data_IF_286208619400
#
_entry.id   IF_286208619400
#
_cell.length_a   1.000
_cell.length_b   1.000
_cell.length_c   1.000
_cell.angle_alpha   90.00
_cell.angle_beta   90.00
_cell.angle_gamma   90.00
#
_symmetry.space_group_name_H-M   'P 1'
#
loop_
_entity.id
_entity.type
_entity.pdbx_description
1 polymer ?
#
# COMPACT_ATOMS: atom_id res chain seq x y z
N UNK A 1 1.45 8.66 6.68
CA UNK A 1 1.66 9.76 7.86
C UNK A 1 1.96 11.19 6.39
N UNK A 2 1.25 12.45 7.73
CA UNK A 2 0.70 13.59 6.92
C UNK A 2 1.78 14.45 7.43
N UNK A 3 2.50 14.97 6.69
CA UNK A 3 3.96 16.26 6.63
C UNK A 3 3.39 17.07 7.81
N UNK A 4 1.81 17.23 7.63
CA UNK A 4 1.52 18.28 8.98
C UNK A 4 1.23 17.68 10.32
N UNK A 5 1.12 16.67 10.05
CA UNK A 5 0.56 16.17 11.84
C UNK A 5 1.60 16.77 12.87
N UNK A 6 3.17 16.81 12.55
CA UNK A 6 3.94 17.56 13.59
C UNK A 6 3.83 19.02 13.32
N UNK A 7 3.44 19.99 12.55
CA UNK A 7 2.77 21.22 13.06
C UNK A 7 1.79 21.28 13.35
N UNK A 8 0.58 20.78 13.37
CA UNK A 8 -0.89 20.52 14.22
C UNK A 8 -0.76 19.80 15.53
N UNK A 9 0.26 19.10 15.49
CA UNK A 9 0.26 18.46 17.13
C UNK A 9 1.40 19.76 18.30
N UNK A 10 1.98 20.86 17.47
CA UNK A 10 2.34 21.65 17.86
C UNK A 10 1.33 23.02 18.25
N UNK A 11 0.68 23.27 16.59
CA UNK A 11 -0.38 23.96 17.54
C UNK A 11 -1.29 23.65 18.14
N UNK A 12 -1.58 22.49 18.52
CA UNK A 12 -2.79 22.14 19.08
C UNK A 12 -2.48 21.74 20.59
N UNK A 13 -1.13 21.24 20.48
CA UNK A 13 -0.83 20.36 22.33
C UNK A 13 -1.56 18.72 21.71
N UNK A 14 -2.36 18.30 20.37
CA UNK A 14 -2.51 16.93 20.73
C UNK A 14 -1.67 16.06 20.19
N UNK A 15 -1.78 14.68 21.05
CA UNK A 15 -0.80 13.95 20.52
C UNK A 15 -0.72 13.01 19.37
N UNK A 16 0.02 13.02 18.24
CA UNK A 16 0.20 12.23 17.12
C UNK A 16 -0.02 10.74 17.61
N UNK A 17 -1.41 10.18 17.19
CA UNK A 17 -1.58 8.74 17.59
C UNK A 17 -1.48 8.07 16.27
N UNK A 18 -1.07 6.69 16.06
CA UNK A 18 -0.70 6.23 15.04
C UNK A 18 -0.38 5.03 14.61
N UNK A 19 -0.49 3.88 13.63
CA UNK A 19 0.14 3.01 13.95
C UNK A 19 1.58 2.41 13.73
N UNK A 20 2.00 1.60 14.85
CA UNK A 20 3.67 1.56 14.63
C UNK A 20 4.76 1.59 13.31
N UNK A 21 5.89 1.99 13.44
CA UNK A 21 6.91 2.47 12.80
C UNK A 21 6.58 1.27 11.29
N UNK A 22 7.15 2.43 10.49
CA UNK A 22 7.32 1.50 9.58
C UNK A 22 8.12 0.05 9.86
N UNK A 23 7.75 -1.14 8.79
CA UNK A 23 9.27 -2.27 8.89
C UNK A 23 9.98 -1.64 8.38
N UNK A 24 11.79 -2.33 8.99
CA UNK A 24 12.65 -1.91 8.53
C UNK A 24 12.92 -2.12 7.14
N UNK A 25 13.75 -1.21 5.96
CA UNK A 25 13.69 -1.66 4.85
C UNK A 25 14.30 -3.07 4.26
N UNK A 26 14.68 -3.77 5.09
CA UNK A 26 15.53 -5.02 4.84
C UNK A 26 14.66 -6.06 5.11
N UNK A 27 13.79 -6.08 5.97
CA UNK A 27 12.77 -6.87 6.47
C UNK A 27 11.91 -7.55 5.31
N UNK A 28 11.88 -6.64 4.61
CA UNK A 28 10.99 -6.94 3.34
C UNK A 28 11.06 -8.01 2.15
N UNK A 29 13.04 -8.13 1.89
CA UNK A 29 13.61 -9.35 1.62
C UNK A 29 13.93 -10.34 1.94
N UNK A 30 13.52 -10.46 3.53
CA UNK A 30 13.60 -12.00 4.34
C UNK A 30 12.20 -12.91 4.00
N UNK A 31 11.14 -12.34 3.81
CA UNK A 31 10.18 -13.17 4.02
C UNK A 31 10.16 -14.08 2.91
N UNK A 32 11.02 -14.28 2.23
CA UNK A 32 11.47 -15.25 1.63
C UNK A 32 12.20 -16.47 2.09
N UNK A 33 10.87 -16.85 3.33
CA UNK A 33 11.76 -18.11 3.39
C UNK A 33 10.67 -18.24 4.96
N UNK A 34 9.50 -18.87 5.55
CA UNK A 34 8.80 -19.71 6.32
C UNK A 34 8.09 -18.89 7.67
N UNK A 35 6.58 -18.68 7.76
CA UNK A 35 6.10 -19.03 9.10
C UNK A 35 5.13 -17.37 9.67
N UNK A 36 4.66 -17.66 9.98
CA UNK A 36 3.65 -16.34 10.45
C UNK A 36 4.47 -15.88 11.74
N UNK A 37 4.38 -13.97 11.81
CA UNK A 37 4.81 -13.35 12.83
C UNK A 37 4.51 -13.44 14.33
N UNK A 38 5.58 -13.94 15.28
CA UNK A 38 5.37 -13.41 16.54
C UNK A 38 5.16 -12.35 16.60
N UNK A 39 4.56 -11.44 17.69
CA UNK A 39 4.35 -10.20 18.03
C UNK A 39 5.61 -10.06 19.00
N UNK A 40 6.84 -10.57 19.59
CA UNK A 40 7.38 -10.37 20.64
C UNK A 40 8.92 -9.82 20.23
N UNK A 41 9.42 -9.67 18.94
CA UNK A 41 10.79 -9.65 18.45
C UNK A 41 11.09 -8.02 18.63
N UNK A 42 11.24 -7.20 19.75
CA UNK A 42 12.39 -5.75 19.73
C UNK A 42 13.81 -6.59 19.68
N UNK A 43 14.24 -6.32 18.36
CA UNK A 43 15.64 -6.02 18.44
C UNK A 43 16.39 -4.92 17.51
N UNK A 44 17.72 -4.70 18.15
CA UNK A 44 18.40 -3.22 17.95
C UNK A 44 19.40 -3.37 16.50
N UNK A 45 19.04 -2.06 15.81
CA UNK A 45 19.88 -1.74 14.50
C UNK A 45 20.91 -2.34 14.25
N UNK A 46 21.41 -2.26 13.02
CA UNK A 46 22.91 -1.88 12.67
C UNK A 46 22.62 -1.19 11.61
N UNK A 47 23.79 -0.55 11.20
CA UNK A 47 24.32 0.40 10.85
C UNK A 47 24.66 0.52 9.15
N UNK A 48 23.95 0.93 7.98
CA UNK A 48 24.13 1.58 6.93
C UNK A 48 23.84 0.89 5.23
N UNK A 49 23.43 0.83 4.53
CA UNK A 49 23.95 1.49 2.94
C UNK A 49 22.93 1.96 2.16
N UNK A 50 23.16 3.28 1.28
CA UNK A 50 22.83 4.46 0.97
C UNK A 50 22.50 3.63 -0.47
N UNK A 51 21.14 4.03 -1.43
CA UNK A 51 20.60 4.08 -2.13
C UNK A 51 20.24 5.45 -2.85
N UNK A 52 21.72 6.02 -3.63
CA UNK A 52 21.70 7.32 -4.42
C UNK A 52 21.01 6.57 -5.85
N UNK A 53 20.42 7.15 -6.45
CA UNK A 53 19.66 7.11 -8.14
C UNK A 53 19.82 8.90 -8.50
N UNK A 54 21.31 8.77 -8.96
CA UNK A 54 21.88 10.08 -10.28
C UNK A 54 21.34 9.77 -11.42
N UNK A 55 20.59 11.14 -11.96
CA UNK A 55 20.66 11.26 -13.35
C UNK A 55 18.73 11.50 -13.60
N UNK A 56 18.63 13.18 -13.93
CA UNK A 56 17.51 13.97 -14.29
C UNK A 56 16.76 13.68 -15.71
N UNK A 57 15.52 13.88 -15.74
CA UNK A 57 15.09 14.81 -15.68
C UNK A 57 13.26 14.48 -15.22
N UNK A 58 12.80 15.64 -14.57
CA UNK A 58 11.94 15.92 -13.59
C UNK A 58 10.49 15.18 -14.41
N UNK A 59 10.21 13.78 -13.38
CA UNK A 59 8.98 13.02 -13.42
C UNK A 59 7.58 13.83 -12.76
N UNK A 60 6.79 14.32 -13.45
CA UNK A 60 5.59 14.84 -12.48
C UNK A 60 6.03 14.52 -10.80
N UNK A 61 5.83 15.54 -9.85
CA UNK A 61 6.33 16.04 -8.65
C UNK A 61 6.30 14.55 -7.00
N UNK A 62 7.23 13.69 -7.38
CA UNK A 62 6.83 12.72 -6.01
C UNK A 62 5.67 13.40 -5.60
N UNK A 63 5.05 12.53 -5.11
CA UNK A 63 4.31 12.50 -3.99
C UNK A 63 5.37 12.43 -2.94
N UNK A 64 5.20 13.50 -1.97
CA UNK A 64 6.33 13.74 -0.77
C UNK A 64 7.05 12.26 -0.23
N UNK A 65 8.52 11.79 -0.52
CA UNK A 65 9.09 10.84 -0.01
C UNK A 65 8.57 10.02 1.24
N UNK A 66 8.41 8.97 1.61
CA UNK A 66 7.79 8.13 2.89
C UNK A 66 8.45 8.55 3.77
N UNK A 67 8.21 9.13 4.65
CA UNK A 67 8.41 9.23 6.05
C UNK A 67 8.77 8.03 6.73
N UNK A 68 9.81 7.53 6.39
CA UNK A 68 10.36 5.97 7.21
C UNK A 68 10.62 6.42 8.65
N UNK A 69 10.80 7.27 8.89
CA UNK A 69 11.02 7.73 10.39
C UNK A 69 10.12 8.10 11.29
N UNK A 70 8.88 7.81 10.50
CA UNK A 70 7.70 8.51 11.75
C UNK A 70 7.59 7.33 12.97
N UNK A 71 7.80 8.24 13.57
CA UNK A 71 7.28 7.57 14.83
C UNK A 71 6.06 8.21 15.93
N UNK A 72 4.73 7.48 15.97
CA UNK A 72 4.33 8.20 16.64
C UNK A 72 3.81 8.69 18.01
N UNK A 73 3.39 9.75 18.90
CA UNK A 73 3.67 9.87 20.39
C UNK A 73 2.49 8.66 20.77
N UNK A 74 1.33 8.31 20.78
CA UNK A 74 1.04 7.05 20.80
C UNK A 74 0.68 6.36 19.60
N UNK A 75 0.62 4.86 19.87
CA UNK A 75 0.61 3.48 19.42
C UNK A 75 -0.56 3.01 19.30
N UNK A 76 -1.81 3.40 17.95
CA UNK A 76 -2.90 2.58 17.45
C UNK A 76 -2.69 0.73 16.81
N UNK A 77 -3.68 0.11 17.48
CA UNK A 77 -3.97 -1.08 16.75
C UNK A 77 -5.01 -1.39 15.88
N UNK A 78 -5.70 -2.55 15.00
CA UNK A 78 -6.52 -2.15 14.12
C UNK A 78 -7.66 -3.04 15.85
N UNK A 79 -8.90 -2.02 15.62
CA UNK A 79 -10.02 -2.03 16.39
C UNK A 79 -10.13 -0.94 17.80
N UNK A 80 -8.81 -0.51 17.75
CA UNK A 80 -8.62 0.43 18.93
C UNK A 80 -9.47 1.45 18.76
N UNK A 81 -10.28 2.14 19.53
CA UNK A 81 -10.95 3.26 19.49
C UNK A 81 -10.79 4.51 20.55
N UNK A 82 -10.95 5.66 19.41
CA UNK A 82 -10.67 7.09 19.34
C UNK A 82 -12.27 7.29 20.07
N UNK A 83 -12.07 8.44 21.17
CA UNK A 83 -13.58 9.15 21.33
C UNK A 83 -13.16 10.44 21.83
N UNK A 84 -14.61 11.29 21.72
CA UNK A 84 -14.57 12.74 22.33
C UNK A 84 -15.93 12.74 22.18
N UNK A 85 -16.71 14.28 22.73
CA UNK A 85 -17.76 14.55 22.43
C UNK A 85 -18.15 14.43 21.51
N UNK A 86 -19.94 13.25 21.36
CA UNK A 86 -20.39 12.77 20.47
C UNK A 86 -19.81 12.40 19.28
N UNK A 87 -18.41 11.80 19.38
CA UNK A 87 -18.32 11.24 18.35
C UNK A 87 -16.66 9.99 18.80
N UNK A 88 -16.52 8.78 17.71
CA UNK A 88 -15.97 7.89 18.04
C UNK A 88 -15.36 7.61 16.44
N UNK A 89 -13.87 7.42 16.45
CA UNK A 89 -13.33 6.76 15.97
C UNK A 89 -13.00 5.36 15.99
N UNK A 90 -13.03 4.80 15.07
CA UNK A 90 -12.72 2.97 15.18
C UNK A 90 -11.48 2.48 14.17
N UNK A 91 -10.08 2.41 14.93
CA UNK A 91 -9.18 2.41 14.23
C UNK A 91 -8.89 1.14 13.40
N UNK A 92 -9.19 1.18 12.20
CA UNK A 92 -9.02 0.00 10.78
C UNK A 92 -7.45 -0.22 10.29
N UNK A 93 -6.63 -1.11 11.15
CA UNK A 93 -5.15 -1.25 10.42
C UNK A 93 -5.70 -1.80 9.10
N UNK A 94 -4.99 -0.73 7.93
CA UNK A 94 -5.59 -1.23 6.49
C UNK A 94 -4.08 -0.78 5.66
N UNK A 95 -3.00 -2.43 5.88
CA UNK A 95 -2.10 -1.63 5.22
C UNK A 95 -1.54 -2.26 3.98
N UNK A 96 -0.66 -1.72 3.13
CA UNK A 96 -0.83 -2.13 1.63
C UNK A 96 -0.41 -1.19 0.60
N UNK A 97 -0.55 0.43 0.23
CA UNK A 97 -0.30 1.42 -0.07
C UNK A 97 0.87 1.84 0.80
N UNK A 98 0.35 1.86 2.23
CA UNK A 98 2.04 1.77 3.36
C UNK A 98 1.67 0.86 4.45
N UNK A 99 2.69 0.11 5.02
CA UNK A 99 2.90 -1.00 5.72
C UNK A 99 1.59 -0.41 7.27
N UNK A 100 1.68 0.82 7.48
CA UNK A 100 1.43 1.00 8.84
C UNK A 100 -0.21 2.42 8.58
N UNK A 101 -0.38 1.99 7.86
CA UNK A 101 -1.71 2.84 6.93
C UNK A 101 -2.97 2.28 7.95
N UNK A 102 -3.99 3.16 8.37
CA UNK A 102 -5.09 3.41 9.02
C UNK A 102 -6.26 3.83 8.18
N UNK A 103 -7.14 3.26 8.20
CA UNK A 103 -8.35 4.09 7.88
C UNK A 103 -9.25 4.20 9.26
N UNK A 104 -10.18 5.35 9.21
CA UNK A 104 -11.12 5.60 10.54
C UNK A 104 -12.53 5.55 10.32
N UNK A 105 -13.32 4.15 10.94
CA UNK A 105 -14.51 4.40 11.00
C UNK A 105 -15.21 5.18 11.97
N UNK A 106 -16.02 5.73 11.59
CA UNK A 106 -16.96 6.92 12.38
C UNK A 106 -18.13 6.45 12.37
N UNK A 107 -18.49 5.50 13.02
CA UNK A 107 -19.87 4.85 13.65
C UNK A 107 -21.27 6.04 13.36
N UNK A 108 -21.17 6.63 14.20
CA UNK A 108 -22.47 7.56 14.43
C UNK A 108 -22.54 8.56 13.11
N UNK A 109 -21.93 8.26 12.06
CA UNK A 109 -22.12 8.97 10.62
C UNK A 109 -21.97 7.71 9.56
N UNK A 110 -22.14 6.48 9.71
CA UNK A 110 -21.55 5.35 9.07
C UNK A 110 -20.81 5.73 7.76
N UNK A 111 -19.48 6.14 8.21
CA UNK A 111 -18.66 6.67 7.63
C UNK A 111 -17.34 6.30 7.60
N UNK A 112 -16.52 5.68 6.76
CA UNK A 112 -15.12 5.14 6.76
C UNK A 112 -13.89 6.67 6.32
N UNK A 113 -13.46 7.14 7.19
CA UNK A 113 -11.95 8.26 6.25
C UNK A 113 -10.99 6.33 5.80
N UNK A 114 -11.07 7.00 4.16
CA UNK A 114 -10.30 5.89 3.89
C UNK A 114 -9.09 6.30 3.70
N UNK A 115 -7.90 7.21 3.75
CA UNK A 115 -6.63 7.93 3.46
C UNK A 115 -6.87 7.91 2.03
N UNK A 116 -5.06 6.85 1.47
CA UNK A 116 -5.22 6.47 0.27
C UNK A 116 -4.81 5.47 -0.04
N UNK A 117 -5.81 4.43 1.15
CA UNK A 117 -6.42 3.28 0.89
C UNK A 117 -7.60 2.61 -0.23
N UNK A 118 -8.44 3.30 -0.22
CA UNK A 118 -9.20 3.99 -1.19
C UNK A 118 -9.45 5.16 -1.83
N UNK A 119 -9.22 5.55 -2.32
CA UNK A 119 -9.70 6.95 -3.04
C UNK A 119 -10.54 7.19 -5.00
N UNK A 120 -11.36 8.27 -4.31
CA UNK A 120 -12.68 8.52 -5.21
C UNK A 120 -12.47 8.58 -6.60
N UNK A 121 -11.33 8.74 -7.22
CA UNK A 121 -10.91 9.30 -8.61
C UNK A 121 -9.99 8.10 -9.58
N UNK A 122 -9.06 6.90 -8.58
CA UNK A 122 -8.32 6.36 -8.89
C UNK A 122 -7.71 5.00 -7.95
N UNK A 123 -7.57 4.36 -8.51
CA UNK A 123 -6.43 3.31 -7.62
C UNK A 123 -5.55 4.04 -7.31
N UNK A 124 -5.29 3.38 -5.84
CA UNK A 124 -3.67 3.50 -5.00
C UNK A 124 -2.52 2.85 -5.78
N UNK A 125 -1.76 3.60 -5.47
CA UNK A 125 -0.27 2.85 -5.85
C UNK A 125 0.19 2.06 -4.61
N UNK A 126 1.04 0.64 -5.07
CA UNK A 126 1.44 0.22 -3.93
C UNK A 126 3.03 0.30 -4.04
N UNK A 127 3.48 1.10 -3.36
CA UNK A 127 5.02 1.21 -4.02
C UNK A 127 5.85 0.56 -2.80
N UNK A 128 6.56 -0.61 -3.30
CA UNK A 128 7.36 -1.99 -2.32
C UNK A 128 8.62 -0.82 -2.15
N UNK A 129 9.81 -0.89 -1.30
CA UNK A 129 9.42 -2.21 -0.19
C UNK A 129 8.25 -2.28 1.00
N UNK A 130 7.88 -1.10 1.28
CA UNK A 130 6.69 -0.58 2.34
C UNK A 130 5.81 -0.97 1.73
N UNK A 131 4.96 -0.55 0.38
CA UNK A 131 3.56 -1.02 0.06
C UNK A 131 3.62 -2.80 -0.60
N UNK A 132 2.62 -3.25 0.26
CA UNK A 132 2.64 -4.66 -0.28
C UNK A 132 1.27 -5.17 -0.86
N UNK A 133 0.91 -5.63 -1.69
CA UNK A 133 0.05 -6.12 -2.53
C UNK A 133 -1.04 -6.71 -1.71
N UNK A 134 -0.45 -8.05 -1.30
CA UNK A 134 -1.05 -9.26 -0.58
C UNK A 134 -2.07 -8.53 0.86
N UNK A 135 -1.05 -7.60 1.46
CA UNK A 135 -1.43 -6.36 2.11
C UNK A 135 -3.12 -5.55 2.03
N UNK A 136 -2.82 -5.24 1.05
CA UNK A 136 -3.90 -4.15 0.73
C UNK A 136 -4.81 -4.97 -0.10
N UNK A 137 -5.05 -6.57 -0.76
CA UNK A 137 -6.03 -7.19 -0.92
C UNK A 137 -6.70 -7.12 -0.05
N UNK A 138 -5.69 -7.87 1.23
CA UNK A 138 -6.39 -8.25 2.50
C UNK A 138 -6.99 -7.54 3.45
N UNK A 139 -6.82 -6.07 3.33
CA UNK A 139 -7.55 -4.64 3.61
C UNK A 139 -8.61 -4.60 3.04
N UNK A 140 -9.09 -4.50 1.70
CA UNK A 140 -9.52 -4.55 1.05
C UNK A 140 -10.68 -5.54 1.40
N UNK A 141 -10.77 -6.88 1.28
CA UNK A 141 -11.76 -7.88 1.97
C UNK A 141 -12.12 -7.28 3.40
N UNK A 142 -11.19 -6.42 4.46
CA UNK A 142 -11.55 -6.41 5.61
C UNK A 142 -12.64 -5.40 5.50
N UNK A 143 -12.19 -4.34 4.80
CA UNK A 143 -13.32 -3.33 4.26
C UNK A 143 -14.79 -3.90 3.79
N UNK A 144 -14.50 -4.88 2.86
CA UNK A 144 -15.70 -5.26 2.19
C UNK A 144 -16.60 -5.91 3.17
N UNK A 145 -15.87 -6.94 4.23
CA UNK A 145 -16.55 -7.95 5.51
C UNK A 145 -17.47 -6.61 6.28
N UNK A 146 -17.10 -4.77 6.48
CA UNK A 146 -17.64 -4.59 7.20
C UNK A 146 -19.17 -4.27 6.70
N UNK A 147 -19.22 -4.86 5.25
CA UNK A 147 -20.46 -4.88 4.94
C UNK A 147 -21.45 -3.39 4.80
N UNK A 148 -22.77 -3.60 5.14
CA UNK A 148 -23.66 -2.15 5.14
C UNK A 148 -23.61 -1.55 6.67
N UNK A 149 -22.65 -1.20 7.34
CA UNK A 149 -21.98 -0.91 8.24
C UNK A 149 -21.57 1.06 8.12
N UNK A 150 -21.19 0.64 6.41
CA UNK A 150 -20.97 2.17 6.43
C UNK A 150 -21.42 2.52 5.07
N UNK A 151 -22.17 3.94 4.89
CA UNK A 151 -22.91 4.49 3.54
C UNK A 151 -21.69 5.19 3.19
N UNK A 152 -20.69 6.27 3.20
CA UNK A 152 -19.78 6.64 2.79
C UNK A 152 -18.34 6.29 3.09
N UNK A 153 -17.86 6.62 1.66
CA UNK A 153 -15.69 6.75 2.16
C UNK A 153 -15.66 7.95 1.90
N UNK A 154 -15.02 8.67 2.75
CA UNK A 154 -14.46 9.76 2.56
C UNK A 154 -12.41 9.97 2.29
N UNK A 155 -12.37 9.76 1.23
CA UNK A 155 -10.78 8.95 0.83
C UNK A 155 -10.06 10.75 0.96
N UNK A 156 -8.68 10.44 0.93
CA UNK A 156 -7.49 12.13 0.65
C UNK A 156 -8.11 12.59 -0.64
N UNK A 157 -8.13 11.73 -1.66
CA UNK A 157 -8.47 12.15 -2.92
C UNK A 157 -9.79 11.46 -4.04
N UNK A 158 -10.28 12.84 -4.69
CA UNK A 158 -11.29 12.36 -5.38
C UNK A 158 -12.32 12.50 -4.32
N UNK A 159 -13.76 12.18 -4.93
CA UNK A 159 -14.98 12.64 -4.38
C UNK A 159 -15.43 11.61 -3.36
N UNK A 160 -16.17 11.69 -2.64
CA UNK A 160 -16.67 10.68 -1.59
C UNK A 160 -17.53 9.89 -1.96
N UNK A 161 -17.27 8.61 -1.42
CA UNK A 161 -17.82 7.24 -2.43
C UNK A 161 -19.29 6.66 -1.45
N UNK A 162 -20.22 6.87 -1.96
CA UNK A 162 -21.20 6.76 -1.38
C UNK A 162 -22.06 5.42 -1.93
N UNK A 163 -21.47 4.53 -2.23
CA UNK A 163 -21.54 3.45 -2.49
C UNK A 163 -20.33 1.81 -2.22
N UNK A 164 -19.89 2.12 -0.64
CA UNK A 164 -18.25 1.86 -0.60
C UNK A 164 -18.01 0.54 -0.40
N UNK A 165 -19.25 -0.72 -0.55
CA UNK A 165 -18.60 -2.05 -0.37
C UNK A 165 -18.77 -2.32 -1.70
N UNK A 166 -19.40 -2.06 -3.05
CA UNK A 166 -19.77 -2.15 -4.21
C UNK A 166 -18.36 -1.42 -4.78
N UNK A 167 -17.89 -0.32 -4.36
CA UNK A 167 -16.66 0.13 -4.94
C UNK A 167 -15.49 -0.53 -4.87
N UNK A 168 -15.08 -0.88 -3.31
CA UNK A 168 -14.31 -1.67 -2.74
C UNK A 168 -14.41 -2.79 -3.48
N UNK A 169 -14.96 -3.60 -3.84
CA UNK A 169 -15.54 -5.11 -4.75
C UNK A 169 -14.98 -4.71 -6.11
N UNK A 170 -14.52 -3.86 -6.93
CA UNK A 170 -14.76 -3.17 -7.54
C UNK A 170 -13.23 -3.30 -7.61
N UNK A 171 -12.27 -2.34 -6.87
CA UNK A 171 -10.88 -2.33 -6.70
C UNK A 171 -10.40 -3.66 -6.70
N UNK A 172 -10.87 -4.65 -5.62
CA UNK A 172 -10.37 -5.83 -5.33
C UNK A 172 -10.16 -6.74 -6.70
N UNK A 173 -11.38 -6.29 -7.48
CA UNK A 173 -11.98 -7.43 -9.01
C UNK A 173 -10.51 -7.13 -9.90
N UNK A 174 -10.59 -5.41 -10.01
CA UNK A 174 -9.58 -4.61 -10.77
C UNK A 174 -8.07 -5.38 -10.49
N UNK A 175 -7.79 -5.53 -9.13
CA UNK A 175 -6.43 -6.25 -9.08
C UNK A 175 -6.31 -7.16 -9.70
N UNK A 176 -6.96 -8.18 -9.19
CA UNK A 176 -6.93 -9.66 -9.53
C UNK A 176 -6.95 -9.86 -11.65
N UNK A 177 -8.06 -9.01 -11.99
CA UNK A 177 -7.65 -8.80 -13.00
C UNK A 177 -6.36 -8.54 -13.50
N UNK A 178 -5.71 -7.39 -12.86
CA UNK A 178 -4.29 -6.90 -13.66
C UNK A 178 -3.15 -8.30 -13.11
N UNK A 179 -3.56 -8.80 -12.25
CA UNK A 179 -2.68 -10.67 -11.77
C UNK A 179 -2.79 -11.15 -13.09
N UNK A 180 -4.15 -10.97 -13.24
CA UNK A 180 -4.67 -12.33 -14.71
C UNK A 180 -3.25 -11.73 -15.69
N UNK A 181 -3.64 -10.44 -16.20
CA UNK A 181 -3.14 -10.33 -17.07
C UNK A 181 -1.65 -10.22 -17.28
N UNK A 182 -0.61 -10.16 -16.03
CA UNK A 182 0.40 -10.01 -16.03
C UNK A 182 0.76 -11.60 -16.09
N UNK A 183 -0.24 -12.62 -15.46
CA UNK A 183 0.67 -13.93 -15.97
C UNK A 183 0.50 -14.27 -17.35
N UNK A 184 -0.97 -14.03 -18.25
CA UNK A 184 -0.95 -14.52 -19.52
C UNK A 184 0.29 -13.39 -20.39
N UNK A 185 0.65 -12.25 -19.39
CA UNK A 185 1.73 -11.86 -20.46
C UNK A 185 3.19 -11.81 -20.05
N UNK A 186 3.93 -13.07 -18.91
CA UNK A 186 4.62 -13.74 -18.81
C UNK A 186 4.30 -15.39 -20.05
N UNK A 187 3.39 -15.90 -19.88
CA UNK A 187 3.14 -17.18 -20.72
C UNK A 187 3.41 -16.71 -21.87
N UNK A 188 2.70 -15.46 -22.66
CA UNK A 188 3.31 -14.92 -24.46
C UNK A 188 4.63 -14.69 -24.33
N UNK A 189 6.02 -14.59 -23.34
CA UNK A 189 7.19 -14.34 -23.96
C UNK A 189 7.66 -13.88 -22.80
N UNK A 190 6.78 -11.60 -22.80
CA UNK A 190 7.51 -11.04 -21.82
C UNK A 190 8.33 -11.46 -21.09
N UNK A 191 9.34 -10.85 -19.95
CA UNK A 191 10.13 -11.74 -18.93
C UNK A 191 10.21 -10.40 -17.78
N UNK A 192 10.75 -9.15 -18.11
CA UNK A 192 10.50 -8.13 -17.36
C UNK A 192 9.43 -6.92 -17.09
N UNK A 193 9.71 -6.27 -16.15
CA UNK A 193 8.80 -5.44 -15.91
C UNK A 193 8.82 -3.91 -17.07
N UNK A 194 9.68 -3.59 -17.80
CA UNK A 194 9.61 -2.77 -18.43
C UNK A 194 9.11 -3.36 -20.08
N UNK A 195 9.10 -5.04 -20.09
CA UNK A 195 8.22 -5.63 -21.68
C UNK A 195 6.68 -5.96 -21.25
N UNK A 196 6.49 -6.06 -19.71
CA UNK A 196 5.24 -6.15 -19.35
C UNK A 196 4.20 -5.12 -19.64
N UNK A 197 5.18 -3.71 -18.81
CA UNK A 197 4.45 -2.27 -18.95
C UNK A 197 4.43 -1.99 -20.51
N UNK A 198 5.58 -2.12 -21.41
CA UNK A 198 4.96 -2.09 -22.66
C UNK A 198 4.10 -2.91 -23.70
N UNK A 199 3.67 -4.09 -22.91
CA UNK A 199 2.12 -5.10 -23.32
C UNK A 199 1.53 -4.21 -23.05
N UNK A 200 1.13 -4.20 -21.67
CA UNK A 200 -0.01 -4.12 -20.63
C UNK A 200 -0.40 -2.62 -20.90
N UNK A 201 0.59 -1.73 -21.48
CA UNK A 201 0.08 -0.19 -20.92
C UNK A 201 -0.16 0.80 -22.59
N UNK A 202 -0.41 0.31 -23.43
CA UNK A 202 -0.24 0.91 -24.58
C UNK A 202 -1.00 1.73 -24.70
N UNK A 203 -1.89 2.54 -23.87
CA UNK A 203 -2.98 3.45 -24.22
C UNK A 203 -2.58 4.39 -23.33
N UNK A 204 -1.75 4.06 -22.21
CA UNK A 204 -1.18 5.21 -21.23
C UNK A 204 -0.24 5.77 -21.58
N UNK A 205 -0.07 7.24 -20.90
CA UNK A 205 0.53 8.18 -21.38
C UNK A 205 2.09 8.00 -20.77
N UNK A 206 3.38 8.32 -21.26
CA UNK A 206 4.76 8.48 -21.04
C UNK A 206 5.00 8.47 -19.67
N UNK A 207 4.30 9.84 -19.50
CA UNK A 207 4.91 10.46 -17.91
C UNK A 207 3.78 9.19 -16.71
N UNK A 208 2.88 8.23 -16.69
CA UNK A 208 2.29 7.50 -16.00
C UNK A 208 3.11 5.83 -16.22
N UNK A 209 3.79 5.93 -17.11
CA UNK A 209 4.52 4.55 -17.09
C UNK A 209 5.21 4.31 -16.05
N UNK A 210 5.88 4.84 -15.36
CA UNK A 210 6.95 4.65 -14.01
C UNK A 210 5.85 4.39 -12.88
N UNK A 211 4.80 4.68 -12.46
CA UNK A 211 3.72 4.27 -12.07
C UNK A 211 3.11 2.57 -12.38
N UNK A 212 2.73 3.00 -13.64
CA UNK A 212 2.45 1.71 -14.01
C UNK A 212 3.75 0.18 -14.06
N UNK A 213 4.99 0.64 -13.75
CA UNK A 213 5.70 -0.32 -13.51
C UNK A 213 5.95 -0.70 -12.34
N UNK A 214 5.95 0.08 -11.07
CA UNK A 214 5.67 -0.04 -9.92
C UNK A 214 4.13 -0.52 -9.72
N UNK A 215 3.21 -0.86 -9.73
CA UNK A 215 2.16 -1.71 -10.09
C UNK A 215 2.53 -2.79 -10.55
N UNK A 216 2.95 -3.27 -11.47
CA UNK A 216 3.51 -4.49 -12.21
C UNK A 216 4.38 -4.99 -11.04
N UNK A 217 5.93 -4.25 -10.80
CA UNK A 217 6.37 -4.87 -9.36
C UNK A 217 5.82 -5.37 -8.34
N UNK A 218 4.67 -4.97 -7.74
CA UNK A 218 4.17 -5.30 -6.88
C UNK A 218 3.18 -6.71 -7.04
N UNK A 219 2.53 -6.58 -7.76
CA UNK A 219 1.88 -7.72 -8.68
C UNK A 219 3.27 -8.99 -8.45
N UNK A 220 4.15 -9.02 -9.15
CA UNK A 220 5.19 -10.18 -9.17
C UNK A 220 5.61 -10.34 -7.82
N UNK A 221 5.81 -9.37 -7.28
CA UNK A 221 6.11 -9.70 -5.62
C UNK A 221 5.70 -10.46 -5.19
N UNK A 222 3.82 -10.12 -5.18
CA UNK A 222 2.95 -11.24 -4.38
C UNK A 222 3.15 -12.44 -5.53
N UNK A 223 2.65 -12.37 -6.32
CA UNK A 223 3.08 -13.77 -7.69
C UNK A 223 4.00 -14.64 -7.15
N UNK A 224 5.12 -14.21 -6.94
CA UNK A 224 6.28 -14.89 -6.31
C UNK A 224 6.23 -15.81 -4.66
N UNK A 225 5.42 -14.48 -3.63
CA UNK A 225 4.94 -14.83 -2.50
C UNK A 225 4.02 -16.06 -2.58
N UNK A 226 3.10 -16.37 -3.27
CA UNK A 226 2.39 -17.56 -3.95
C UNK A 226 3.11 -18.39 -4.79
N UNK A 227 3.98 -18.15 -4.82
CA UNK A 227 5.08 -19.16 -5.61
C UNK A 227 4.61 -20.00 -7.52
N UNK A 228 4.12 -18.34 -7.94
CA UNK A 228 3.57 -18.66 -9.42
C UNK A 228 4.68 -18.15 -10.09
N UNK A 229 4.96 -17.35 -9.51
CA UNK A 229 6.59 -16.65 -10.81
C UNK A 229 7.70 -16.97 -9.99
N UNK A 230 8.75 -17.38 -10.81
CA UNK A 230 10.51 -17.06 -10.00
C UNK A 230 11.38 -16.55 -10.60
N UNK A 231 12.10 -16.44 -10.26
CA UNK A 231 12.81 -15.05 -10.63
C UNK A 231 14.87 -15.92 -10.20
N UNK A 232 15.93 -15.71 -10.98
CA UNK A 232 17.12 -15.85 -10.56
C UNK A 232 17.65 -15.08 -9.38
N UNK A 233 18.75 -15.75 -8.26
CA UNK A 233 18.87 -15.75 -6.80
C UNK A 233 19.33 -14.39 -6.51
N UNK A 234 18.60 -13.29 -6.52
CA UNK A 234 18.93 -12.39 -5.81
C UNK A 234 17.62 -11.13 -5.56
N UNK A 235 17.71 -9.94 -4.45
CA UNK A 235 16.17 -9.46 -4.65
C UNK A 235 15.51 -8.75 -5.73
N UNK A 236 14.28 -8.93 -5.88
CA UNK A 236 13.65 -8.09 -6.73
C UNK A 236 13.88 -6.21 -7.57
N UNK A 237 13.54 -6.25 -8.75
CA UNK A 237 13.77 -5.29 -9.04
C UNK A 237 13.63 -5.32 -10.32
N UNK A 238 13.43 -3.74 -10.90
CA UNK A 238 12.67 -3.52 -12.61
C UNK A 238 13.54 -4.09 -13.69
N UNK A 239 14.58 -4.35 -13.50
CA UNK A 239 15.43 -4.61 -14.86
C UNK A 239 15.50 -6.35 -14.78
N UNK A 240 14.86 -7.13 -13.70
CA UNK A 240 14.93 -8.77 -13.70
C UNK A 240 14.01 -8.91 -15.37
N UNK A 241 14.75 -10.48 -15.16
CA UNK A 241 13.78 -11.69 -15.86
C UNK A 241 13.24 -12.08 -15.07
N UNK A 242 11.57 -12.84 -15.07
CA UNK A 242 10.43 -13.54 -13.97
C UNK A 242 10.16 -14.98 -15.17
N UNK A 243 10.29 -15.71 -14.12
CA UNK A 243 9.35 -16.89 -15.69
C UNK A 243 8.32 -17.48 -14.55
N UNK A 244 6.83 -17.80 -15.21
CA UNK A 244 6.03 -18.88 -14.35
C UNK A 244 6.65 -20.21 -13.83
N UNK A 245 6.39 -20.92 -12.78
CA UNK A 245 6.89 -21.82 -12.03
C UNK A 245 6.30 -22.63 -12.69
#
# INVERSE_FOLDING_TARGET
HSPASRALAAATGAPVLGFGPHPPADAAHEACAGSPADPSLRRRAPQGDQWAVEGSDAAPAAEEPADLAFIPDGLLAHGDVLAGDGWTLECLHTPGHISNHLCFALPEERAVFTGDHVMGWSSTIIPPPDGNLGDYLRSLELLIARGDRDEVYWPTHGPAITAPNRYARALLAHRHRRTDQILACLADGPTSIPELVARMYTTTPETLRPAAALSVLAHIIHLTEQGHVTFAPAAHNRTRRYSLT
#
